data_IF_592440571474
#
_entry.id   IF_592440571474
#
_cell.length_a   1.000
_cell.length_b   1.000
_cell.length_c   1.000
_cell.angle_alpha   90.00
_cell.angle_beta   90.00
_cell.angle_gamma   90.00
#
_symmetry.space_group_name_H-M   'P 1'
#
loop_
_entity.id
_entity.type
_entity.pdbx_description
1 polymer ?
#
# COMPACT_ATOMS: atom_id res chain seq x y z
N UNK A 1 -11.50 22.59 2.28
CA UNK A 1 -11.01 21.99 1.11
C UNK A 1 -9.59 21.60 1.48
N UNK A 2 -8.67 22.24 1.43
CA UNK A 2 -7.59 21.78 1.34
C UNK A 2 -7.05 20.96 2.55
N UNK A 3 -7.97 21.04 4.01
CA UNK A 3 -7.28 20.29 4.60
C UNK A 3 -7.93 18.44 4.31
N UNK A 4 -9.09 18.65 3.88
CA UNK A 4 -9.47 17.00 3.68
C UNK A 4 -8.95 16.16 2.31
N UNK A 5 -8.61 17.07 1.47
CA UNK A 5 -7.21 17.15 0.43
C UNK A 5 -5.72 16.18 0.83
N UNK A 6 -5.26 16.54 1.74
CA UNK A 6 -4.18 16.46 2.27
C UNK A 6 -4.48 15.17 2.95
N UNK A 7 -5.14 15.14 4.12
CA UNK A 7 -5.76 13.95 4.82
C UNK A 7 -6.00 12.86 3.48
N UNK A 8 -7.06 12.99 2.49
CA UNK A 8 -6.66 11.59 1.36
C UNK A 8 -5.80 11.05 1.03
N UNK A 9 -4.73 12.30 0.45
CA UNK A 9 -3.69 11.69 -0.42
C UNK A 9 -2.80 11.62 1.11
N UNK A 10 -2.53 11.83 2.06
CA UNK A 10 -2.09 11.59 3.36
C UNK A 10 -2.25 9.55 3.49
N UNK A 11 -3.86 9.39 3.44
CA UNK A 11 -4.33 8.27 3.75
C UNK A 11 -3.54 6.91 2.39
N UNK A 12 -3.95 7.68 1.60
CA UNK A 12 -3.55 6.93 0.24
C UNK A 12 -2.54 6.18 -0.18
N UNK A 13 -1.41 7.37 0.07
CA UNK A 13 -0.23 7.47 0.31
C UNK A 13 0.60 6.47 1.21
N UNK A 14 -0.30 6.89 2.60
CA UNK A 14 0.39 5.70 3.64
C UNK A 14 -0.06 3.76 2.93
N UNK A 15 -1.28 3.79 2.56
CA UNK A 15 -1.75 2.72 1.77
C UNK A 15 -0.81 2.28 0.62
N UNK A 16 -0.74 2.65 0.14
CA UNK A 16 0.61 2.55 -1.23
C UNK A 16 1.66 2.40 -1.03
N UNK A 17 2.45 2.51 -0.09
CA UNK A 17 3.75 2.73 0.34
C UNK A 17 3.96 1.20 1.44
N UNK A 18 2.89 0.73 1.73
CA UNK A 18 3.11 -0.09 3.03
C UNK A 18 2.22 -1.85 1.54
N UNK A 19 2.81 -2.97 1.80
CA UNK A 19 2.77 -3.93 1.06
C UNK A 19 1.21 -4.70 1.65
N UNK A 20 1.13 -4.88 2.75
CA UNK A 20 -0.08 -5.41 3.44
C UNK A 20 -1.17 -4.49 3.00
N UNK A 21 -1.42 -2.93 3.32
CA UNK A 21 -2.53 -2.25 2.90
C UNK A 21 -2.54 -2.23 1.34
N UNK A 22 -1.40 -2.08 0.91
CA UNK A 22 -1.86 -2.24 -0.64
C UNK A 22 -2.12 -3.38 -1.18
N UNK A 23 -1.89 -4.60 -0.65
CA UNK A 23 -2.13 -6.11 -1.10
C UNK A 23 -3.45 -6.21 -1.19
N UNK A 24 -4.14 -6.06 0.31
CA UNK A 24 -5.89 -5.77 0.61
C UNK A 24 -6.26 -4.93 -0.34
N UNK A 25 -6.05 -3.81 -0.56
CA UNK A 25 -6.85 -3.03 -0.80
C UNK A 25 -7.44 -3.40 -2.41
N UNK A 26 -6.08 -3.80 -2.71
CA UNK A 26 -6.18 -4.12 -5.04
C UNK A 26 -6.54 -5.64 -4.89
N UNK A 27 -7.01 -6.62 -3.76
CA UNK A 27 -7.91 -7.57 -3.40
C UNK A 27 -9.07 -6.83 -3.69
N UNK A 28 -9.56 -5.84 -2.75
CA UNK A 28 -10.75 -5.72 -2.73
C UNK A 28 -11.07 -4.83 -3.59
N UNK A 29 -10.39 -4.27 -4.12
CA UNK A 29 -10.79 -3.16 -5.50
C UNK A 29 -11.41 -3.31 -6.89
N UNK A 30 -12.95 -3.10 -6.98
CA UNK A 30 -13.66 -3.37 -8.44
C UNK A 30 -12.85 -2.75 -9.68
N UNK A 31 -11.86 -2.08 -9.43
CA UNK A 31 -11.63 -1.09 -10.63
C UNK A 31 -10.31 -1.47 -11.41
N UNK A 32 -9.49 -2.50 -10.81
CA UNK A 32 -8.42 -3.16 -11.28
C UNK A 32 -6.85 -2.69 -10.99
N UNK A 33 -6.34 -3.65 -10.82
CA UNK A 33 -4.83 -2.97 -9.99
C UNK A 33 -4.22 -2.02 -10.56
N UNK A 34 -3.83 -1.62 -11.85
CA UNK A 34 -3.19 -0.83 -12.40
C UNK A 34 -3.64 0.43 -12.59
N UNK A 35 -5.01 0.62 -12.49
CA UNK A 35 -5.61 2.09 -12.09
C UNK A 35 -5.47 2.55 -10.62
N UNK A 36 -5.33 1.72 -9.98
CA UNK A 36 -5.53 1.74 -8.10
C UNK A 36 -3.82 2.24 -8.05
N UNK A 37 -2.61 1.31 -8.36
CA UNK A 37 -1.35 1.44 -8.81
C UNK A 37 -1.17 2.86 -9.02
N UNK A 38 -1.67 3.15 -10.27
CA UNK A 38 -1.56 5.06 -10.29
C UNK A 38 -2.28 5.74 -9.45
N UNK A 39 -3.14 5.66 -8.64
CA UNK A 39 -3.79 6.46 -8.23
C UNK A 39 -2.76 6.58 -6.55
N UNK A 40 -2.13 4.95 -6.16
CA UNK A 40 -1.44 5.32 -5.23
C UNK A 40 -0.15 6.24 -5.83
N UNK A 41 0.66 5.74 -6.87
CA UNK A 41 1.49 6.48 -7.13
C UNK A 41 1.41 8.18 -7.11
N UNK A 42 0.27 8.60 -7.81
CA UNK A 42 0.01 10.09 -7.79
C UNK A 42 -0.19 10.41 -6.36
N UNK A 43 -0.70 9.88 -5.32
CA UNK A 43 -0.87 10.15 -3.98
C UNK A 43 0.48 10.23 -3.56
N UNK A 44 1.12 9.29 -3.50
CA UNK A 44 2.88 9.29 -3.29
C UNK A 44 3.76 10.45 -3.42
N UNK A 45 3.43 10.78 -4.78
CA UNK A 45 4.37 12.24 -5.43
C UNK A 45 3.74 13.03 -4.78
N UNK A 46 2.28 13.49 -4.86
CA UNK A 46 1.81 14.97 -4.13
C UNK A 46 1.82 15.02 -2.26
N UNK A 47 2.16 13.75 -1.97
CA UNK A 47 2.40 14.09 -0.31
C UNK A 47 3.12 14.81 -0.16
N UNK A 48 4.78 15.23 -0.54
CA UNK A 48 5.82 15.56 0.08
C UNK A 48 5.62 17.34 -0.29
N UNK A 49 5.52 17.62 -1.09
CA UNK A 49 4.91 19.32 -1.06
C UNK A 49 3.99 19.67 -0.08
N UNK A 50 3.25 18.89 0.43
CA UNK A 50 1.88 19.01 1.07
C UNK A 50 2.25 18.86 2.77
N UNK A 51 2.92 18.28 2.86
CA UNK A 51 4.09 17.89 4.01
C UNK A 51 5.19 19.04 4.58
N UNK A 52 5.54 19.87 3.29
CA UNK A 52 6.83 20.64 3.80
C UNK A 52 5.76 22.26 4.29
N UNK A 53 4.78 22.14 3.42
CA UNK A 53 4.12 23.08 3.90
C UNK A 53 3.69 23.44 5.36
N UNK A 54 4.70 24.32 5.92
CA UNK A 54 4.14 25.01 7.43
C UNK A 54 2.24 25.12 7.66
N UNK A 55 2.24 26.52 6.45
CA UNK A 55 1.04 26.82 6.63
C UNK A 55 -0.11 26.09 6.60
N UNK A 56 -0.16 25.48 6.17
CA UNK A 56 -1.06 23.95 5.52
C UNK A 56 -0.88 23.04 7.32
N UNK A 57 0.36 22.63 7.48
CA UNK A 57 0.27 22.09 8.86
C UNK A 57 0.15 22.51 9.82
N UNK A 58 -0.08 23.72 10.11
CA UNK A 58 -0.33 24.43 11.37
C UNK A 58 -1.82 24.49 11.42
N UNK A 59 -2.44 24.92 10.00
CA UNK A 59 -4.38 25.08 9.86
C UNK A 59 -4.81 23.34 9.71
N UNK A 60 -4.56 22.08 9.59
CA UNK A 60 -4.41 20.78 9.54
C UNK A 60 -4.32 20.12 10.42
N UNK A 61 -3.05 20.72 10.89
CA UNK A 61 -2.30 19.18 11.83
C UNK A 61 -1.25 18.53 10.58
N UNK A 62 -0.40 17.86 11.55
CA UNK A 62 0.11 16.84 10.97
C UNK A 62 -1.00 15.39 10.25
N UNK A 63 -1.31 15.83 8.74
CA UNK A 63 -2.20 14.86 9.05
C UNK A 63 -1.47 13.19 8.55
N UNK A 64 -0.11 13.16 7.93
CA UNK A 64 0.59 12.20 7.59
C UNK A 64 1.00 11.14 9.02
N UNK A 65 0.94 12.07 9.97
CA UNK A 65 1.36 10.91 11.00
C UNK A 65 0.30 10.90 11.59
N UNK A 66 -1.38 11.57 11.72
CA UNK A 66 -2.55 10.91 11.95
C UNK A 66 -3.23 9.35 11.10
N UNK A 67 -2.73 9.37 9.86
CA UNK A 67 -2.81 8.65 8.68
C UNK A 67 -2.33 7.51 9.25
N UNK A 68 -1.45 7.63 9.14
CA UNK A 68 -0.04 6.32 9.85
C UNK A 68 -0.89 5.61 11.57
N UNK A 69 -0.98 6.72 12.07
CA UNK A 69 -1.59 6.04 13.30
C UNK A 69 -2.62 5.03 13.06
N UNK A 70 -4.10 6.32 12.09
CA UNK A 70 -5.12 5.73 12.14
C UNK A 70 -4.90 4.10 10.92
N UNK A 71 -4.25 4.20 10.20
CA UNK A 71 -4.25 3.25 9.36
C UNK A 71 -3.77 1.96 10.45
N UNK A 72 -2.97 1.93 11.05
CA UNK A 72 -2.39 0.91 12.10
C UNK A 72 -3.55 0.73 13.06
N UNK A 73 -3.90 1.22 13.39
CA UNK A 73 -5.20 0.91 14.35
C UNK A 73 -6.38 0.30 13.39
N UNK A 74 -6.66 0.94 12.08
CA UNK A 74 -7.61 0.59 11.78
C UNK A 74 -7.74 -1.39 10.88
N UNK A 75 -6.28 -1.47 10.29
CA UNK A 75 -6.05 -2.50 9.94
C UNK A 75 -6.00 -3.78 11.22
N UNK A 76 -5.87 -3.05 12.33
CA UNK A 76 -6.48 -4.37 13.47
C UNK A 76 -7.61 -4.87 13.60
N UNK A 77 -8.53 -3.84 13.04
CA UNK A 77 -10.19 -3.69 13.10
C UNK A 77 -10.57 -4.70 11.50
N UNK A 78 -9.47 -4.38 10.99
CA UNK A 78 -10.04 -5.29 9.73
C UNK A 78 -10.38 -4.08 8.88
N UNK A 79 -10.00 -2.93 8.37
CA UNK A 79 -10.76 -1.96 7.89
C UNK A 79 -9.01 -1.08 7.05
N UNK A 80 -9.43 -1.50 5.59
CA UNK A 80 -8.16 -0.81 5.12
C UNK A 80 -9.30 0.65 3.99
N UNK A 81 -8.85 1.48 3.96
CA UNK A 81 -9.46 2.90 3.17
C UNK A 81 -11.26 3.15 3.43
N UNK A 82 -11.83 2.48 2.59
CA UNK A 82 -12.92 2.16 2.33
C UNK A 82 -13.90 0.69 2.74
N UNK A 83 -12.41 -0.25 2.68
CA UNK A 83 -12.85 -1.32 2.70
C UNK A 83 -13.06 -2.24 4.24
N UNK A 84 -14.03 -2.20 4.72
CA UNK A 84 -14.55 -3.15 6.04
C UNK A 84 -14.30 -5.04 5.77
N UNK A 85 -13.91 -5.67 7.34
CA UNK A 85 -14.08 -6.94 6.95
C UNK A 85 -12.81 -7.75 6.40
N UNK A 86 -11.85 -6.75 5.68
CA UNK A 86 -10.72 -7.45 4.97
C UNK A 86 -9.30 -8.43 6.17
N UNK A 87 -9.90 -9.46 6.12
CA UNK A 87 -8.78 -10.70 6.85
C UNK A 87 -7.26 -10.52 5.83
N UNK A 88 -6.19 -9.87 6.52
CA UNK A 88 -4.82 -10.01 6.02
C UNK A 88 -4.83 -11.63 5.24
N UNK A 89 -4.74 -11.64 3.98
CA UNK A 89 -4.41 -12.97 3.25
C UNK A 89 -3.22 -13.55 3.45
N UNK A 90 -3.67 -14.70 4.14
CA UNK A 90 -2.27 -15.57 4.79
C UNK A 90 -1.77 -16.05 3.54
N UNK A 91 -0.25 -15.48 3.19
CA UNK A 91 0.71 -15.59 2.43
C UNK A 91 0.77 -17.45 2.65
N UNK A 92 0.56 -18.31 1.97
CA UNK A 92 0.70 -19.82 1.48
C UNK A 92 1.97 -19.47 1.15
N UNK A 93 3.25 -19.63 2.06
CA UNK A 93 4.52 -20.40 1.64
C UNK A 93 4.63 -21.58 1.77
N UNK A 94 3.95 -22.73 1.14
CA UNK A 94 4.62 -23.56 1.75
C UNK A 94 5.44 -24.80 0.83
N UNK A 95 5.63 -25.71 1.13
CA UNK A 95 6.83 -26.61 0.53
C UNK A 95 6.67 -26.75 -1.37
N UNK A 96 5.51 -26.12 -1.57
CA UNK A 96 5.33 -26.25 -2.95
C UNK A 96 6.34 -25.09 -3.55
N UNK A 97 6.70 -24.07 -2.70
CA UNK A 97 7.35 -23.18 -3.40
C UNK A 97 9.28 -22.94 -3.41
N UNK A 98 9.75 -24.32 -2.62
CA UNK A 98 11.14 -24.64 -2.71
C UNK A 98 10.87 -25.91 -4.04
N UNK A 99 10.18 -26.00 -4.27
CA UNK A 99 9.66 -27.12 -5.49
C UNK A 99 9.94 -26.11 -6.84
N UNK A 100 9.11 -25.24 -6.82
CA UNK A 100 8.83 -23.83 -8.13
C UNK A 100 10.50 -23.41 -8.49
N UNK A 101 10.71 -23.39 -7.10
CA UNK A 101 12.15 -21.91 -7.00
C UNK A 101 13.65 -23.01 -7.26
N UNK A 102 13.00 -23.83 -7.29
CA UNK A 102 14.49 -25.10 -7.27
C UNK A 102 14.37 -25.66 -8.36
N UNK A 103 13.36 -25.69 -9.72
CA UNK A 103 13.10 -25.97 -10.88
C UNK A 103 13.92 -25.00 -12.18
N UNK A 104 13.08 -23.67 -11.51
CA UNK A 104 13.58 -22.28 -12.02
C UNK A 104 15.45 -22.20 -11.78
N UNK A 105 15.68 -22.37 -11.05
CA UNK A 105 17.44 -22.00 -10.59
C UNK A 105 17.56 -23.14 -11.73
N UNK A 106 17.34 -24.12 -11.43
CA UNK A 106 18.12 -25.58 -12.40
C UNK A 106 18.25 -25.02 -14.10
N UNK A 107 16.99 -24.51 -14.52
CA UNK A 107 17.01 -24.14 -15.51
C UNK A 107 17.77 -23.01 -16.04
N UNK A 108 17.94 -21.86 -15.40
CA UNK A 108 18.92 -21.09 -15.09
C UNK A 108 20.21 -21.31 -15.38
N UNK A 109 20.82 -21.92 -14.47
CA UNK A 109 21.69 -22.77 -14.66
C UNK A 109 22.52 -23.35 -16.26
N UNK A 110 21.21 -24.42 -16.44
CA UNK A 110 21.55 -24.92 -17.60
C UNK A 110 21.58 -24.29 -18.73
N UNK A 111 20.95 -23.18 -18.89
CA UNK A 111 20.93 -22.40 -20.05
C UNK A 111 21.81 -20.94 -20.30
N UNK A 112 22.28 -20.67 -19.18
CA UNK A 112 23.56 -19.90 -18.69
C UNK A 112 24.70 -20.23 -18.37
N UNK A 113 25.16 -21.54 -17.97
CA UNK A 113 26.12 -22.27 -17.53
C UNK A 113 26.57 -22.78 -18.44
N UNK A 114 26.32 -23.18 -19.36
CA UNK A 114 26.91 -23.94 -20.92
C UNK A 114 27.00 -23.41 -21.48
#
# INVERSE_FOLDING_TARGET
QQCTDYTRIANLSTIGSNSSYRSIFLASSPVGSMYDAKMFTAAMVALPPLMMDKALNDKCGNATKLAIDEAANNLTKGIVAQFEGVKPGTIRAGPELLAIVGVVILIFVGTWCF
#
